data_IF_469870283654
#
_entry.id   IF_469870283654
#
_cell.length_a   1.000
_cell.length_b   1.000
_cell.length_c   1.000
_cell.angle_alpha   90.00
_cell.angle_beta   90.00
_cell.angle_gamma   90.00
#
_symmetry.space_group_name_H-M   'P 1'
#
loop_
_entity.id
_entity.type
_entity.pdbx_description
1 polymer ?
#
# COMPACT_ATOMS: atom_id res chain seq x y z
N UNK A 1 -34.76 31.20 10.56
CA UNK A 1 -34.68 30.42 9.58
C UNK A 1 -34.00 30.62 8.56
N UNK A 2 -32.42 30.86 8.75
CA UNK A 2 -31.51 30.90 7.50
C UNK A 2 -30.60 29.88 7.49
N UNK A 3 -30.57 29.40 6.46
CA UNK A 3 -30.03 28.30 5.89
C UNK A 3 -28.37 27.83 6.12
N UNK A 4 -28.03 27.03 7.05
CA UNK A 4 -26.75 26.74 7.23
C UNK A 4 -26.01 26.34 6.09
N UNK A 5 -25.69 26.91 4.58
CA UNK A 5 -25.00 26.02 3.92
C UNK A 5 -23.77 25.78 4.17
N UNK A 6 -23.67 24.44 4.10
CA UNK A 6 -22.56 23.11 4.06
C UNK A 6 -21.94 23.55 3.28
N UNK A 7 -20.71 24.66 3.45
CA UNK A 7 -19.92 24.86 2.58
C UNK A 7 -19.03 23.48 2.25
N UNK A 8 -19.39 23.25 1.55
CA UNK A 8 -18.64 21.57 1.06
C UNK A 8 -16.86 22.45 0.40
N UNK A 9 -15.83 22.69 1.90
CA UNK A 9 -14.61 23.20 1.81
C UNK A 9 -14.18 22.34 0.72
N UNK A 10 -13.65 23.24 -0.53
CA UNK A 10 -12.70 22.63 -1.64
C UNK A 10 -12.00 21.09 -1.57
N UNK A 11 -12.73 19.90 -2.03
CA UNK A 11 -12.10 18.71 -1.70
C UNK A 11 -10.83 19.08 -2.61
N UNK A 12 -9.73 19.36 -2.06
CA UNK A 12 -8.72 19.70 -3.22
C UNK A 12 -8.18 18.26 -3.80
N UNK A 13 -6.90 18.29 -4.88
CA UNK A 13 -6.33 17.36 -5.54
C UNK A 13 -5.77 16.41 -4.40
N UNK A 14 -5.95 15.07 -3.97
CA UNK A 14 -5.58 14.64 -3.06
C UNK A 14 -5.11 12.59 -3.29
N UNK A 15 -3.89 12.47 -2.99
CA UNK A 15 -3.74 10.85 -3.09
C UNK A 15 -3.59 10.37 -1.70
N UNK A 16 -3.74 8.89 -2.05
CA UNK A 16 -3.61 8.22 -0.56
C UNK A 16 -2.39 6.94 -1.14
N UNK A 17 -0.79 6.81 -0.69
CA UNK A 17 -0.13 5.26 -0.80
C UNK A 17 -0.41 4.82 0.45
N UNK A 18 -0.93 3.64 0.14
CA UNK A 18 -0.37 2.68 1.23
C UNK A 18 1.03 1.30 0.86
N UNK A 19 1.69 1.75 1.97
CA UNK A 19 3.05 1.05 1.83
C UNK A 19 2.93 0.10 2.76
N UNK A 20 3.12 -1.80 2.18
CA UNK A 20 3.21 -2.96 2.83
C UNK A 20 4.39 -3.28 3.26
N UNK A 21 5.18 -3.23 4.24
CA UNK A 21 6.69 -3.48 4.81
C UNK A 21 6.28 -5.22 5.39
N UNK A 22 7.37 -6.23 5.23
CA UNK A 22 7.61 -7.24 6.20
C UNK A 22 8.43 -7.48 6.93
N UNK A 23 7.66 -6.77 7.65
CA UNK A 23 8.17 -6.39 9.17
C UNK A 23 7.00 -6.12 9.95
N UNK A 24 6.72 -7.13 11.33
CA UNK A 24 5.73 -6.38 12.35
C UNK A 24 5.99 -6.94 13.84
N UNK A 25 7.16 -7.43 13.93
CA UNK A 25 7.52 -8.31 15.30
C UNK A 25 8.24 -7.53 16.45
N UNK A 26 9.14 -6.32 15.49
CA UNK A 26 10.41 -5.74 15.90
C UNK A 26 10.21 -4.71 16.39
N UNK A 27 9.91 -4.08 17.86
CA UNK A 27 9.01 -2.88 17.99
C UNK A 27 10.79 -1.87 17.73
N UNK A 28 11.90 -2.53 17.50
CA UNK A 28 12.38 -1.39 17.22
C UNK A 28 12.73 -0.84 15.80
N UNK A 29 12.59 -1.68 15.21
CA UNK A 29 13.16 -1.47 13.46
C UNK A 29 11.17 -0.98 13.10
N UNK A 30 10.33 -1.11 13.73
CA UNK A 30 9.12 -0.49 13.17
C UNK A 30 8.73 0.68 13.97
N UNK A 31 9.35 0.95 15.25
CA UNK A 31 9.61 2.30 15.12
C UNK A 31 10.25 3.34 14.84
N UNK A 32 11.61 2.86 13.71
CA UNK A 32 12.46 3.16 12.99
C UNK A 32 11.62 3.24 11.49
N UNK A 33 10.96 3.06 11.11
CA UNK A 33 10.37 2.87 10.12
C UNK A 33 9.28 3.77 10.33
N UNK A 34 8.59 4.42 11.42
CA UNK A 34 7.73 4.91 11.64
C UNK A 34 8.24 6.61 11.56
N UNK A 35 9.47 6.46 11.92
CA UNK A 35 10.14 8.05 12.17
C UNK A 35 10.67 8.41 10.89
N UNK A 36 10.87 7.42 9.76
CA UNK A 36 11.50 7.70 8.32
C UNK A 36 10.41 8.29 7.52
N UNK A 37 8.89 7.20 7.87
CA UNK A 37 7.31 7.51 7.62
C UNK A 37 6.96 9.01 7.60
N UNK A 38 7.48 9.17 8.89
CA UNK A 38 6.91 10.67 9.47
C UNK A 38 7.54 11.77 9.25
N UNK A 39 9.06 11.71 8.33
CA UNK A 39 10.12 12.49 8.08
C UNK A 39 10.48 12.48 6.59
N UNK A 40 9.58 11.59 6.12
CA UNK A 40 9.93 11.44 4.56
C UNK A 40 10.16 12.37 3.58
N UNK A 41 10.68 12.34 2.56
CA UNK A 41 11.56 14.15 2.04
C UNK A 41 10.40 14.73 1.50
N UNK A 42 10.16 15.77 1.67
CA UNK A 42 9.92 17.12 0.79
C UNK A 42 10.65 17.74 -0.13
N UNK A 43 9.84 18.23 -1.56
CA UNK A 43 11.15 19.16 -2.23
C UNK A 43 9.91 20.09 -2.66
N UNK A 44 10.61 20.87 -3.18
CA UNK A 44 9.47 22.58 -3.51
C UNK A 44 8.75 22.21 -4.45
N UNK A 45 9.20 20.87 -5.50
CA UNK A 45 7.84 20.41 -6.47
C UNK A 45 7.00 19.93 -5.93
N UNK A 46 7.21 18.82 -4.70
CA UNK A 46 6.07 18.16 -4.00
C UNK A 46 6.50 18.17 -2.69
N UNK A 47 5.33 18.97 -2.13
CA UNK A 47 5.33 19.10 -0.72
C UNK A 47 5.17 17.38 0.02
N UNK A 48 5.83 17.48 1.61
CA UNK A 48 5.78 16.25 1.89
C UNK A 48 4.44 15.85 2.18
N UNK A 49 4.28 14.41 1.82
CA UNK A 49 3.36 14.25 2.57
C UNK A 49 3.00 13.66 3.86
N UNK A 50 1.40 13.82 4.39
CA UNK A 50 1.33 13.15 5.79
C UNK A 50 1.52 11.42 5.79
N UNK A 51 2.35 10.90 7.11
CA UNK A 51 2.03 9.74 7.57
C UNK A 51 0.35 10.04 8.42
N UNK A 52 -0.57 9.74 7.79
CA UNK A 52 -1.99 9.82 8.30
C UNK A 52 -2.03 8.58 9.13
N UNK A 53 -1.30 7.34 8.94
CA UNK A 53 -1.61 6.14 9.81
C UNK A 53 -0.63 4.93 9.52
N UNK A 54 -0.44 4.35 10.62
CA UNK A 54 0.17 3.17 10.42
C UNK A 54 0.20 1.97 11.67
N UNK A 55 0.07 0.85 11.45
CA UNK A 55 -0.38 -0.04 11.80
C UNK A 55 -0.25 -1.67 11.81
N UNK A 56 1.07 -1.86 12.70
CA UNK A 56 1.89 -3.19 12.52
C UNK A 56 0.82 -4.26 12.83
N UNK A 57 0.97 -5.93 12.52
CA UNK A 57 0.25 -7.09 12.92
C UNK A 57 1.20 -7.73 12.67
N UNK A 58 1.53 -8.08 13.89
CA UNK A 58 2.73 -9.60 14.57
C UNK A 58 2.10 -10.91 14.09
N UNK A 59 1.22 -11.52 13.50
CA UNK A 59 0.87 -12.40 13.86
C UNK A 59 0.93 -12.73 11.91
N UNK A 60 1.32 -11.37 11.25
CA UNK A 60 0.93 -11.64 9.46
C UNK A 60 2.58 -11.26 9.50
N UNK A 61 3.51 -10.57 10.79
CA UNK A 61 4.73 -9.85 10.21
C UNK A 61 4.55 -9.33 9.03
N UNK A 62 3.56 -8.01 9.34
CA UNK A 62 3.35 -6.73 8.45
C UNK A 62 2.97 -5.19 8.78
N UNK A 63 3.88 -4.51 8.42
CA UNK A 63 2.96 -3.13 8.80
C UNK A 63 3.00 -2.75 7.56
N UNK A 64 1.74 -1.69 8.00
CA UNK A 64 1.05 -0.64 6.75
C UNK A 64 1.24 0.74 6.99
N UNK A 65 1.95 1.64 6.23
CA UNK A 65 1.76 3.27 6.47
C UNK A 65 0.69 3.83 5.46
N UNK A 66 0.60 4.73 5.73
CA UNK A 66 -0.64 5.23 5.10
C UNK A 66 -0.39 7.05 4.60
N UNK A 67 0.14 7.38 3.58
CA UNK A 67 0.53 8.76 3.48
C UNK A 67 -0.20 8.93 2.32
N UNK A 68 -0.41 10.21 2.63
CA UNK A 68 -1.45 10.92 2.22
C UNK A 68 -1.08 12.62 2.04
N UNK A 69 -1.74 13.21 0.46
CA UNK A 69 -1.07 14.16 0.20
C UNK A 69 -1.79 14.64 -1.33
N UNK A 70 -0.95 16.10 -2.14
CA UNK A 70 -1.02 15.84 -3.37
C UNK A 70 0.07 15.01 -3.92
N UNK A 71 1.33 15.44 -3.58
CA UNK A 71 1.97 14.74 -4.50
C UNK A 71 2.50 13.13 -3.18
N UNK A 72 2.57 12.25 -3.22
CA UNK A 72 2.59 11.12 -2.21
C UNK A 72 3.87 10.43 -2.73
N UNK A 73 3.80 10.16 -4.12
CA UNK A 73 4.96 9.10 -4.60
C UNK A 73 6.47 9.52 -4.14
N UNK A 74 6.81 10.86 -4.31
CA UNK A 74 7.97 11.31 -3.05
C UNK A 74 8.17 10.68 -2.22
N UNK A 75 7.72 10.83 -1.21
CA UNK A 75 7.45 10.39 0.16
C UNK A 75 7.75 8.89 0.48
N UNK A 76 6.61 8.46 0.14
CA UNK A 76 6.51 6.84 -0.77
C UNK A 76 8.00 6.08 -1.12
N UNK A 77 8.69 7.15 -2.02
CA UNK A 77 9.68 6.51 -2.20
C UNK A 77 10.82 6.40 -1.49
N UNK A 78 10.73 7.96 -1.05
CA UNK A 78 12.07 8.00 0.26
C UNK A 78 11.66 7.03 1.33
N UNK A 79 10.64 7.16 1.68
CA UNK A 79 10.39 5.98 2.50
C UNK A 79 10.61 4.28 2.15
N UNK A 80 10.54 4.12 1.00
CA UNK A 80 10.21 2.46 0.19
C UNK A 80 12.44 2.52 0.11
N UNK A 81 12.80 3.25 -0.04
CA UNK A 81 13.83 3.30 -0.52
C UNK A 81 14.86 3.06 0.90
N UNK A 82 14.40 3.87 2.19
CA UNK A 82 14.85 3.34 3.60
C UNK A 82 14.83 2.24 4.11
N UNK A 83 13.44 1.78 4.34
CA UNK A 83 13.17 0.16 4.16
C UNK A 83 13.98 -0.97 3.61
N UNK A 84 14.07 -0.65 2.16
CA UNK A 84 15.13 -1.30 1.59
C UNK A 84 16.52 -1.17 1.83
N UNK A 85 17.01 -0.29 2.45
CA UNK A 85 18.36 -0.57 2.99
C UNK A 85 18.66 -0.72 4.17
N UNK A 86 17.15 -0.73 4.91
CA UNK A 86 17.40 -1.40 6.37
C UNK A 86 16.96 -3.11 6.32
N UNK A 87 16.26 -3.48 5.44
CA UNK A 87 15.48 -4.95 5.53
C UNK A 87 15.64 -5.75 4.53
N UNK A 88 16.32 -7.04 5.03
CA UNK A 88 16.34 -7.83 3.71
C UNK A 88 15.02 -9.25 3.91
N UNK A 89 14.72 -9.27 2.56
CA UNK A 89 13.14 -10.54 2.71
C UNK A 89 13.83 -11.88 2.72
N UNK A 90 14.80 -12.16 2.48
CA UNK A 90 15.64 -13.32 2.47
C UNK A 90 15.66 -14.03 4.43
N UNK A 91 15.60 -12.97 5.17
CA UNK A 91 15.25 -13.47 6.44
C UNK A 91 13.67 -13.19 7.42
N UNK A 92 13.27 -13.28 6.21
CA UNK A 92 11.49 -12.59 6.61
C UNK A 92 10.72 -14.21 7.08
N UNK A 93 9.76 -14.01 8.11
CA UNK A 93 8.87 -14.56 8.46
C UNK A 93 7.74 -14.46 8.90
N UNK A 94 6.88 -14.84 8.06
CA UNK A 94 4.91 -14.38 8.25
C UNK A 94 4.37 -15.60 8.16
N UNK A 95 3.11 -15.25 8.54
CA UNK A 95 2.15 -15.99 8.31
C UNK A 95 1.05 -15.75 7.10
N UNK A 96 1.36 -14.31 6.81
CA UNK A 96 0.83 -14.13 5.69
C UNK A 96 1.63 -13.66 4.69
N UNK A 97 1.35 -14.59 3.71
CA UNK A 97 2.32 -14.85 2.25
C UNK A 97 2.29 -13.25 2.24
N UNK A 98 3.97 -13.08 1.50
CA UNK A 98 4.56 -12.19 1.15
C UNK A 98 5.48 -12.02 -0.25
N UNK A 99 5.75 -11.15 -0.87
CA UNK A 99 6.81 -11.61 -1.85
C UNK A 99 7.90 -10.81 -1.62
N UNK A 100 7.99 -9.91 -0.53
CA UNK A 100 9.23 -8.70 -0.89
C UNK A 100 9.38 -7.76 0.79
N UNK A 101 10.36 -7.45 0.62
CA UNK A 101 10.75 -6.70 1.97
C UNK A 101 9.21 -5.72 2.07
N UNK A 102 9.07 -4.55 0.41
CA UNK A 102 8.33 -4.25 0.51
C UNK A 102 7.47 -4.40 -0.54
N UNK A 103 6.33 -5.49 -0.31
CA UNK A 103 5.71 -6.61 -0.51
C UNK A 103 4.85 -5.59 -1.69
N UNK A 104 3.91 -5.02 -1.23
CA UNK A 104 3.08 -3.92 -1.72
C UNK A 104 2.90 -2.78 -1.78
N UNK A 105 3.22 -1.30 -2.76
CA UNK A 105 2.39 -0.12 -2.69
C UNK A 105 1.14 0.13 -3.38
N UNK A 106 0.39 0.70 -2.94
CA UNK A 106 -1.18 0.93 -3.71
C UNK A 106 -1.05 2.55 -3.45
N UNK A 107 -1.79 3.13 -4.43
CA UNK A 107 -2.21 4.26 -5.53
C UNK A 107 -3.35 4.78 -5.61
N UNK A 108 -3.69 5.38 -4.58
CA UNK A 108 -5.62 5.66 -4.69
C UNK A 108 -5.78 6.92 -4.87
N UNK A 109 -6.88 7.82 -5.80
CA UNK A 109 -7.36 9.05 -5.69
C UNK A 109 -8.50 9.29 -4.70
N UNK A 110 -7.44 10.42 -3.74
CA UNK A 110 -9.31 11.05 -2.68
C UNK A 110 -9.27 12.22 -3.08
N UNK A 111 -10.71 13.11 -2.74
CA UNK A 111 -11.39 14.60 -2.91
C UNK A 111 -11.78 14.56 -4.45
N UNK A 112 -10.59 15.27 -5.01
CA UNK A 112 -10.99 15.52 -6.78
C UNK A 112 -9.80 14.82 -7.74
N UNK A 113 -8.95 14.01 -6.91
CA UNK A 113 -8.32 13.16 -7.75
C UNK A 113 -8.53 12.43 -8.66
N UNK A 114 -8.15 11.75 -9.50
CA UNK A 114 -8.90 11.10 -10.64
C UNK A 114 -7.57 9.81 -10.80
N UNK A 115 -8.08 8.36 -11.09
CA UNK A 115 -7.43 7.34 -11.32
C UNK A 115 -6.27 7.71 -12.28
N UNK A 116 -6.49 8.39 -13.18
CA UNK A 116 -5.28 8.77 -13.79
C UNK A 116 -3.96 9.37 -12.91
N UNK A 117 -4.67 10.19 -12.33
CA UNK A 117 -3.66 10.99 -11.29
C UNK A 117 -2.57 9.80 -10.36
N UNK A 118 -3.46 9.35 -9.75
CA UNK A 118 -3.31 7.78 -8.89
C UNK A 118 -1.84 6.91 -9.45
N UNK A 119 -2.57 6.68 -11.28
CA UNK A 119 -1.42 6.00 -12.01
C UNK A 119 0.11 6.53 -12.54
N UNK A 120 -0.27 8.15 -12.43
CA UNK A 120 0.83 8.64 -12.80
C UNK A 120 1.83 9.13 -11.19
N UNK A 121 1.22 9.12 -10.39
CA UNK A 121 1.83 8.97 -8.26
C UNK A 121 2.58 7.48 -8.57
N UNK A 122 1.96 6.45 -9.41
CA UNK A 122 2.37 4.95 -9.35
C UNK A 122 3.34 5.12 -10.34
N UNK A 123 3.60 5.51 -11.48
CA UNK A 123 4.87 5.29 -12.44
C UNK A 123 5.83 6.40 -11.69
N UNK A 124 5.58 7.66 -11.30
CA UNK A 124 6.13 8.36 -10.48
C UNK A 124 7.39 7.34 -9.38
N UNK A 125 6.66 6.77 -8.64
CA UNK A 125 6.88 6.14 -7.49
C UNK A 125 7.73 4.81 -7.89
N UNK A 126 7.70 4.33 -9.04
CA UNK A 126 8.24 3.00 -9.37
C UNK A 126 9.28 3.37 -10.21
N UNK A 127 9.56 4.35 -10.83
CA UNK A 127 10.93 4.84 -11.71
C UNK A 127 11.92 5.29 -10.55
N UNK A 128 11.04 6.10 -9.90
CA UNK A 128 12.30 6.85 -8.41
C UNK A 128 12.64 5.32 -7.86
N UNK A 129 12.04 4.45 -7.39
CA UNK A 129 12.42 3.19 -6.77
C UNK A 129 13.48 2.41 -7.41
N UNK A 130 13.02 2.43 -8.99
CA UNK A 130 14.09 1.57 -10.04
C UNK A 130 15.50 2.11 -10.07
N UNK A 131 15.51 3.44 -10.04
CA UNK A 131 16.81 4.51 -10.05
C UNK A 131 17.51 4.04 -8.70
N UNK A 132 17.15 3.86 -7.29
CA UNK A 132 17.74 3.13 -6.52
C UNK A 132 18.28 1.53 -6.36
N UNK A 133 17.42 1.09 -7.33
CA UNK A 133 17.82 -0.08 -6.89
C UNK A 133 16.99 -0.63 -7.82
N UNK A 134 18.40 -0.73 -8.95
CA UNK A 134 17.74 -1.27 -10.38
C UNK A 134 17.74 -2.88 -10.76
N UNK A 135 18.00 -3.72 -10.28
CA UNK A 135 17.99 -4.90 -9.86
C UNK A 135 16.48 -5.60 -9.61
N UNK A 136 15.91 -4.35 -8.58
CA UNK A 136 14.54 -4.77 -8.28
C UNK A 136 13.69 -5.09 -8.79
N UNK A 137 12.73 -6.67 -9.25
CA UNK A 137 11.76 -6.75 -9.88
C UNK A 137 10.41 -6.00 -9.84
N UNK A 138 9.99 -5.18 -10.08
CA UNK A 138 8.54 -4.17 -10.13
C UNK A 138 7.42 -4.55 -10.82
N UNK A 139 6.11 -5.41 -9.97
CA UNK A 139 5.51 -5.46 -10.78
C UNK A 139 4.23 -4.71 -10.46
N UNK A 140 3.31 -3.90 -11.64
CA UNK A 140 2.21 -3.13 -11.80
C UNK A 140 1.28 -4.01 -11.74
N UNK A 141 0.36 -3.30 -11.14
CA UNK A 141 -1.12 -3.46 -11.24
C UNK A 141 -2.24 -3.10 -11.00
N UNK A 142 -3.20 -2.72 -11.75
CA UNK A 142 -5.14 -2.54 -11.37
C UNK A 142 -4.95 -1.74 -12.93
N UNK A 143 -6.55 -1.23 -13.09
CA UNK A 143 -7.04 -1.16 -14.44
C UNK A 143 -6.55 0.01 -14.74
N UNK A 144 -6.02 1.02 -14.52
CA UNK A 144 -4.78 1.99 -15.04
C UNK A 144 -3.46 1.67 -15.13
N UNK A 145 -2.78 0.67 -14.76
CA UNK A 145 -1.57 0.11 -15.08
C UNK A 145 -1.12 -1.07 -16.37
N UNK A 146 -1.78 -2.12 -15.62
CA UNK A 146 -1.75 -3.41 -16.49
C UNK A 146 -2.92 -4.09 -16.79
N UNK A 147 -4.13 -3.86 -15.90
CA UNK A 147 -5.37 -4.12 -16.16
C UNK A 147 -5.22 -5.28 -15.27
N UNK A 148 -4.26 -6.04 -14.90
CA UNK A 148 -3.49 -7.13 -13.97
C UNK A 148 -4.07 -7.36 -12.36
N UNK A 149 -4.64 -8.04 -11.97
CA UNK A 149 -4.81 -8.00 -10.11
C UNK A 149 -3.69 -7.92 -9.34
N UNK A 150 -3.89 -7.43 -8.31
CA UNK A 150 -2.29 -8.44 -7.15
C UNK A 150 -2.69 -9.35 -7.28
N UNK A 151 -3.85 -10.28 -7.05
CA UNK A 151 -3.62 -11.94 -6.74
C UNK A 151 -3.28 -12.48 -7.64
N UNK A 152 -3.11 -12.54 -9.06
CA UNK A 152 -2.53 -13.02 -10.20
C UNK A 152 -1.10 -13.04 -10.35
N UNK A 153 -0.67 -11.71 -10.19
CA UNK A 153 0.11 -11.78 -9.76
C UNK A 153 0.99 -12.14 -9.02
N UNK A 154 0.93 -12.24 -7.93
CA UNK A 154 0.77 -12.87 -6.24
C UNK A 154 1.12 -14.74 -6.76
N UNK A 155 0.04 -14.94 -7.31
CA UNK A 155 -0.10 -16.03 -7.76
C UNK A 155 0.97 -17.07 -8.56
N UNK A 156 1.17 -16.25 -10.09
CA UNK A 156 1.97 -16.73 -10.53
C UNK A 156 4.03 -16.80 -9.95
N UNK A 157 3.93 -15.75 -8.93
CA UNK A 157 4.93 -15.41 -8.29
C UNK A 157 4.92 -16.45 -7.21
N UNK A 158 4.20 -17.54 -6.80
CA UNK A 158 4.13 -18.95 -5.94
C UNK A 158 3.57 -18.27 -4.75
N UNK A 159 2.60 -17.17 -4.32
CA UNK A 159 2.67 -16.53 -3.30
C UNK A 159 1.61 -17.45 -2.34
N UNK A 160 1.26 -18.77 -2.55
CA UNK A 160 -0.37 -19.42 -2.40
C UNK A 160 0.67 -20.34 -2.40
N UNK A 161 1.48 -20.63 -2.41
CA UNK A 161 2.80 -22.44 -2.10
C UNK A 161 3.49 -22.07 -1.01
N UNK A 162 3.51 -23.51 -0.21
CA UNK A 162 4.15 -23.19 1.19
C UNK A 162 5.19 -22.72 1.52
N UNK A 163 5.01 -21.61 2.35
CA UNK A 163 5.97 -20.82 2.99
C UNK A 163 7.71 -21.64 3.11
N UNK A 164 8.48 -21.27 2.33
CA UNK A 164 10.47 -21.79 2.79
C UNK A 164 10.64 -20.30 3.08
N UNK A 165 11.60 -20.05 3.75
CA UNK A 165 12.24 -19.22 3.81
C UNK A 165 13.70 -19.13 3.43
N UNK A 166 14.63 -18.32 3.42
CA UNK A 166 15.96 -17.84 3.00
C UNK A 166 16.40 -18.46 1.43
N UNK A 167 17.49 -18.84 1.71
CA UNK A 167 18.05 -19.08 0.13
C UNK A 167 17.06 -19.77 -0.40
N UNK A 168 16.53 -20.62 -0.27
CA UNK A 168 15.53 -21.90 -0.90
C UNK A 168 14.13 -21.17 -1.55
N UNK A 169 13.34 -19.77 -0.40
CA UNK A 169 12.80 -19.03 -0.95
C UNK A 169 12.68 -18.13 -1.98
N UNK A 170 14.02 -17.46 -2.38
CA UNK A 170 15.07 -16.49 -3.05
C UNK A 170 15.48 -17.59 -4.17
N UNK A 171 15.60 -18.55 -4.54
CA UNK A 171 15.98 -19.17 -5.39
C UNK A 171 15.07 -19.53 -6.20
N UNK A 172 13.85 -19.82 -5.50
CA UNK A 172 12.27 -20.43 -6.10
C UNK A 172 11.95 -19.28 -6.83
N UNK A 173 11.87 -17.85 -6.29
CA UNK A 173 11.68 -16.42 -6.60
C UNK A 173 11.98 -16.09 -8.06
N UNK A 174 13.35 -16.39 -7.88
CA UNK A 174 14.29 -16.10 -9.15
C UNK A 174 13.76 -16.80 -10.29
N UNK A 175 13.47 -18.32 -9.93
CA UNK A 175 13.01 -18.34 -11.08
C UNK A 175 11.47 -18.51 -11.80
N UNK A 176 10.84 -18.12 -10.37
CA UNK A 176 9.47 -17.85 -11.11
C UNK A 176 9.08 -15.73 -11.77
N UNK A 177 10.94 -14.89 -11.36
CA UNK A 177 10.34 -13.92 -12.08
C UNK A 177 11.29 -14.49 -13.33
N UNK A 178 11.65 -15.40 -13.66
CA UNK A 178 12.50 -15.42 -15.33
C UNK A 178 11.38 -16.19 -15.97
N UNK A 179 10.45 -16.97 -15.68
CA UNK A 179 9.43 -17.75 -16.07
C UNK A 179 7.98 -16.55 -15.91
N UNK A 180 7.91 -15.65 -15.48
CA UNK A 180 7.08 -14.93 -15.33
C UNK A 180 7.71 -13.23 -15.00
N UNK A 181 8.31 -12.39 -16.22
CA UNK A 181 9.07 -11.36 -15.95
C UNK A 181 7.81 -10.23 -15.78
N UNK A 182 8.33 -9.41 -15.14
CA UNK A 182 7.47 -7.66 -15.17
C UNK A 182 6.93 -7.70 -16.50
N UNK A 183 5.63 -6.75 -16.84
CA UNK A 183 4.95 -6.38 -17.93
C UNK A 183 5.59 -5.47 -18.23
N UNK A 184 5.25 -4.70 -19.65
CA UNK A 184 5.74 -4.13 -20.73
C UNK A 184 5.40 -2.64 -20.22
N UNK A 185 4.11 -2.82 -19.42
CA UNK A 185 4.19 -1.62 -18.70
C UNK A 185 5.44 -1.01 -17.48
N UNK A 186 5.87 -2.07 -16.64
CA UNK A 186 7.14 -1.66 -15.95
C UNK A 186 8.38 -1.62 -16.58
N UNK A 187 8.70 -1.65 -17.98
CA UNK A 187 9.40 -1.83 -18.78
C UNK A 187 9.72 -0.53 -19.09
N UNK A 188 8.49 0.06 -19.61
CA UNK A 188 8.48 1.12 -20.28
C UNK A 188 8.22 2.69 -19.63
N UNK A 189 7.24 2.69 -18.44
CA UNK A 189 7.52 3.41 -17.12
C UNK A 189 8.61 3.48 -15.72
N UNK A 190 8.89 2.63 -15.85
CA UNK A 190 10.09 2.71 -14.71
C UNK A 190 11.75 2.98 -14.94
N UNK A 191 11.64 2.57 -16.52
CA UNK A 191 12.65 3.29 -16.83
C UNK A 191 12.70 3.89 -18.51
N UNK A 192 13.16 4.51 -19.28
CA UNK A 192 12.44 5.30 -20.67
C UNK A 192 13.27 4.37 -21.71
N UNK A 193 14.76 3.63 -21.15
CA UNK A 193 15.92 2.63 -21.53
C UNK A 193 15.21 1.34 -21.85
N UNK A 194 13.65 1.39 -20.89
CA UNK A 194 13.72 -0.59 -20.79
C UNK A 194 13.84 -0.72 -20.25
N UNK A 195 14.03 -2.20 -19.29
CA UNK A 195 14.53 -2.81 -18.18
C UNK A 195 15.06 -4.41 -18.94
N UNK A 196 16.44 -5.01 -19.25
CA UNK A 196 16.21 -5.89 -19.46
C UNK A 196 16.15 -7.09 -18.00
N UNK A 197 15.21 -8.05 -18.49
CA UNK A 197 14.99 -8.95 -17.59
C UNK A 197 15.81 -9.94 -16.87
N UNK A 198 16.96 -9.97 -17.86
CA UNK A 198 18.08 -10.88 -17.12
C UNK A 198 18.66 -10.18 -16.18
N UNK A 199 19.13 -8.75 -16.04
CA UNK A 199 19.41 -8.41 -14.82
C UNK A 199 18.58 -8.36 -13.37
N UNK A 200 17.35 -8.27 -13.84
CA UNK A 200 16.35 -8.82 -12.41
C UNK A 200 16.64 -9.57 -11.58
N UNK A 201 17.29 -9.45 -10.03
CA UNK A 201 17.45 -10.11 -9.14
C UNK A 201 16.57 -10.32 -7.66
N UNK A 202 15.41 -11.25 -7.58
CA UNK A 202 14.66 -10.67 -5.94
C UNK A 202 15.72 -10.58 -4.99
N UNK A 203 17.11 -10.75 -5.07
CA UNK A 203 17.91 -10.59 -3.94
C UNK A 203 18.61 -8.96 -3.69
N UNK A 204 18.75 -8.50 -2.65
CA UNK A 204 17.81 -9.29 -1.57
C UNK A 204 16.62 -9.28 -0.82
N UNK A 205 15.81 -8.41 -1.67
CA UNK A 205 14.53 -7.87 -0.84
C UNK A 205 13.22 -8.40 -1.44
N UNK A 206 13.31 -9.68 -2.54
CA UNK A 206 12.30 -10.16 -2.88
C UNK A 206 11.73 -9.35 -4.15
N UNK A 207 10.64 -9.31 -4.48
CA UNK A 207 9.99 -8.38 -5.44
C UNK A 207 9.08 -7.60 -4.80
N UNK A 208 8.65 -6.54 -5.52
CA UNK A 208 7.98 -4.66 -5.20
C UNK A 208 6.64 -4.95 -6.30
N UNK A 209 5.14 -5.21 -5.34
CA UNK A 209 3.90 -4.94 -6.56
C UNK A 209 3.85 -3.40 -6.65
N UNK A 210 3.58 -2.74 -7.05
CA UNK A 210 2.79 -1.64 -7.29
C UNK A 210 1.54 -1.14 -7.96
N UNK A 211 0.64 -0.44 -7.34
CA UNK A 211 -0.84 -0.32 -8.01
C UNK A 211 -1.23 0.41 -8.34
N UNK A 212 -2.25 1.27 -9.15
CA UNK A 212 -3.10 2.15 -9.25
C UNK A 212 -4.96 1.82 -8.99
N UNK A 213 -5.31 2.01 -8.12
CA UNK A 213 -6.52 1.13 -7.67
C UNK A 213 -7.76 2.32 -6.77
N UNK A 214 -8.75 1.84 -6.70
CA UNK A 214 -10.06 2.32 -5.93
C UNK A 214 -9.51 2.70 -4.67
N UNK A 215 -9.88 3.41 -3.70
CA UNK A 215 -9.72 3.37 -2.39
C UNK A 215 -9.48 1.63 -1.75
N UNK A 216 -9.13 1.01 -1.21
CA UNK A 216 -9.24 -0.19 -0.94
C UNK A 216 -8.78 0.01 0.73
N UNK A 217 -9.68 -0.53 1.62
CA UNK A 217 -9.67 -0.39 3.20
C UNK A 217 -9.61 -2.55 3.60
N UNK A 218 -8.75 -2.32 4.42
CA UNK A 218 -8.98 -3.79 4.95
C UNK A 218 -9.85 -4.07 5.77
N UNK A 219 -10.61 -4.60 6.19
CA UNK A 219 -11.03 -4.98 7.32
C UNK A 219 -11.32 -6.58 7.78
N UNK A 220 -10.74 -7.07 8.38
CA UNK A 220 -11.01 -8.28 9.65
C UNK A 220 -12.12 -8.47 9.96
N UNK A 221 -13.07 -9.21 9.84
CA UNK A 221 -14.30 -9.08 10.65
C UNK A 221 -13.60 -10.84 11.80
N UNK A 222 -14.37 -10.09 13.41
CA UNK A 222 -14.07 -11.22 13.97
C UNK A 222 -15.35 -12.10 13.87
N UNK A 223 -14.97 -13.24 13.98
CA UNK A 223 -15.86 -14.25 14.03
C UNK A 223 -15.65 -14.72 15.63
N UNK A 224 -16.96 -15.52 16.27
CA UNK A 224 -16.87 -15.99 17.64
C UNK A 224 -16.19 -17.13 17.56
N UNK A 225 -15.31 -17.72 19.07
CA UNK A 225 -14.63 -18.63 18.59
C UNK A 225 -15.15 -20.17 18.45
N UNK A 226 -16.46 -20.47 18.80
CA UNK A 226 -17.17 -20.99 18.29
C UNK A 226 -17.98 -21.41 17.15
N UNK A 227 -17.29 -20.49 16.28
CA UNK A 227 -17.82 -20.58 14.58
C UNK A 227 -17.05 -21.44 13.77
N UNK A 228 -17.73 -22.83 13.16
CA UNK A 228 -17.32 -23.30 12.29
C UNK A 228 -16.43 -23.19 11.49
N UNK A 229 -15.58 -23.46 10.94
CA UNK A 229 -14.86 -23.15 9.76
C UNK A 229 -15.79 -22.75 8.23
N UNK A 230 -16.63 -23.68 8.87
CA UNK A 230 -17.92 -23.65 7.46
C UNK A 230 -18.38 -22.66 7.60
N UNK A 231 -18.90 -22.07 8.90
CA UNK A 231 -20.04 -20.51 9.28
C UNK A 231 -18.65 -19.73 8.75
N UNK A 232 -17.66 -19.22 9.42
CA UNK A 232 -16.62 -18.43 8.19
C UNK A 232 -17.17 -18.05 7.40
N UNK A 233 -16.60 -19.48 6.35
CA UNK A 233 -16.43 -19.61 4.66
C UNK A 233 -17.74 -19.22 4.16
N UNK A 234 -18.90 -19.48 5.19
CA UNK A 234 -20.25 -19.14 4.17
C UNK A 234 -20.37 -17.58 4.50
N UNK A 235 -20.01 -17.27 5.46
CA UNK A 235 -20.20 -15.77 5.80
C UNK A 235 -19.17 -15.14 5.22
N UNK A 236 -18.01 -15.54 5.05
CA UNK A 236 -16.97 -14.27 3.87
C UNK A 236 -17.57 -14.45 2.79
N UNK A 237 -18.15 -15.64 1.89
CA UNK A 237 -18.73 -15.88 0.82
C UNK A 237 -20.14 -14.62 0.60
N UNK A 238 -20.91 -14.21 1.72
CA UNK A 238 -21.72 -13.73 1.62
C UNK A 238 -21.71 -12.22 1.55
N UNK A 239 -20.60 -11.89 2.63
CA UNK A 239 -20.18 -10.68 2.46
C UNK A 239 -19.26 -9.92 1.26
N UNK A 240 -18.77 -11.09 0.66
CA UNK A 240 -18.29 -10.71 -0.78
C UNK A 240 -19.41 -10.21 -1.97
N UNK A 241 -20.37 -10.63 -1.84
CA UNK A 241 -21.82 -10.59 -2.68
C UNK A 241 -21.97 -8.71 -2.50
N UNK A 242 -22.14 -8.61 -1.45
CA UNK A 242 -22.39 -7.15 -1.01
C UNK A 242 -21.59 -6.41 -1.44
N UNK A 243 -22.39 -5.28 -1.90
CA UNK A 243 -21.81 -3.87 -2.52
C UNK A 243 -21.18 -3.11 -1.81
N UNK A 244 -19.97 -2.36 -1.86
CA UNK A 244 -19.25 -1.63 -1.11
C UNK A 244 -19.46 -0.63 -0.03
N UNK A 245 -21.04 -0.57 -0.22
CA UNK A 245 -21.97 0.38 0.91
C UNK A 245 -22.72 -0.37 1.52
N UNK A 246 -23.29 -1.28 0.89
CA UNK A 246 -23.76 -2.58 1.85
C UNK A 246 -23.04 -3.21 2.66
N UNK A 247 -21.85 -3.22 2.36
CA UNK A 247 -20.87 -4.05 3.10
C UNK A 247 -20.28 -3.43 3.83
N UNK A 248 -20.57 -1.80 4.05
CA UNK A 248 -20.34 -1.15 4.88
C UNK A 248 -21.67 -0.89 5.74
N UNK A 249 -22.82 -1.16 4.92
CA UNK A 249 -23.96 -0.88 6.23
C UNK A 249 -24.31 -2.16 7.12
N UNK A 250 -23.70 -2.97 6.92
CA UNK A 250 -23.96 -4.68 8.08
C UNK A 250 -23.48 -4.15 9.61
N UNK A 251 -23.29 -2.77 9.23
CA UNK A 251 -23.07 -2.26 10.93
C UNK A 251 -23.97 -0.97 11.20
N UNK A 252 -24.78 -0.82 11.38
CA UNK A 252 -26.02 0.02 12.04
C UNK A 252 -26.37 -0.55 13.03
N UNK A 253 -25.94 -1.74 13.94
CA UNK A 253 -26.72 -2.25 15.28
C UNK A 253 -25.68 -2.76 16.02
N UNK A 254 -24.59 -3.02 15.87
CA UNK A 254 -23.37 -3.58 16.65
C UNK A 254 -22.79 -2.69 17.01
N UNK A 255 -22.10 -1.89 18.01
CA UNK A 255 -20.67 -0.84 17.98
C UNK A 255 -19.63 -1.55 17.49
N UNK A 256 -19.20 -0.80 16.25
CA UNK A 256 -17.56 -1.17 16.08
C UNK A 256 -17.54 -0.06 17.17
N UNK A 257 -16.53 -0.83 17.98
CA UNK A 257 -15.59 -0.11 19.23
C UNK A 257 -14.26 -0.02 18.37
N UNK A 258 -13.64 1.10 18.39
CA UNK A 258 -12.23 1.14 17.72
C UNK A 258 -11.42 0.54 17.86
N UNK A 259 -11.66 -0.90 18.64
CA UNK A 259 -10.85 -2.15 18.90
C UNK A 259 -10.26 -2.94 17.50
N UNK A 260 -11.39 -2.65 16.28
CA UNK A 260 -11.28 -3.03 15.03
C UNK A 260 -11.30 -2.81 14.27
N UNK A 261 -11.36 -1.21 14.10
CA UNK A 261 -10.88 -0.60 12.71
C UNK A 261 -9.44 -0.19 12.65
N UNK A 262 -8.66 -0.93 11.88
CA UNK A 262 -7.25 -0.75 12.13
C UNK A 262 -6.46 0.01 10.68
N UNK A 263 -7.34 0.69 10.24
CA UNK A 263 -6.95 1.37 9.14
C UNK A 263 -8.16 3.00 9.10
N UNK A 264 -7.61 4.52 8.64
CA UNK A 264 -8.53 5.49 8.48
C UNK A 264 -9.39 5.21 7.79
N UNK A 265 -10.45 5.39 7.54
CA UNK A 265 -11.19 6.25 6.39
C UNK A 265 -11.31 7.25 5.56
N UNK A 266 -11.77 7.29 4.49
CA UNK A 266 -11.90 8.44 3.67
C UNK A 266 -12.08 9.54 4.05
N UNK A 267 -12.45 9.70 4.65
CA UNK A 267 -13.24 11.06 5.15
C UNK A 267 -11.97 11.34 6.36
N UNK A 268 -11.61 10.65 7.35
CA UNK A 268 -10.48 10.76 8.34
C UNK A 268 -8.91 10.93 7.86
N UNK A 269 -8.74 10.55 6.38
CA UNK A 269 -7.69 11.01 5.36
C UNK A 269 -7.71 12.11 4.94
N UNK A 270 -8.93 12.38 4.71
CA UNK A 270 -9.04 13.89 3.80
C UNK A 270 -9.08 14.66 5.04
N UNK A 271 -9.54 14.84 6.40
CA UNK A 271 -9.39 15.60 7.46
C UNK A 271 -7.84 15.62 7.74
N UNK A 272 -7.47 14.57 7.98
CA UNK A 272 -5.55 14.99 7.98
C UNK A 272 -5.30 15.23 6.92
N UNK A 273 -5.23 15.39 6.01
CA UNK A 273 -4.97 16.04 5.06
C UNK A 273 -5.23 17.12 4.68
N UNK A 274 -5.95 17.76 4.88
CA UNK A 274 -6.44 19.48 4.71
C UNK A 274 -6.23 19.99 6.36
N UNK A 275 -5.87 19.42 7.89
CA UNK A 275 -5.20 19.95 8.80
C UNK A 275 -3.74 20.04 7.96
N UNK A 276 -3.10 19.82 7.19
CA UNK A 276 -1.64 19.65 6.64
C UNK A 276 -1.77 21.40 6.18
N UNK A 277 -2.90 21.64 5.15
CA UNK A 277 -3.10 22.27 4.05
C UNK A 277 -2.78 23.90 4.94
N UNK A 278 -3.90 23.47 5.87
CA UNK A 278 -4.54 24.92 6.83
C UNK A 278 -3.19 25.47 7.79
N UNK A 279 -2.18 24.55 8.21
CA UNK A 279 -0.53 24.69 9.12
C UNK A 279 0.32 25.39 7.61
N UNK A 280 0.15 24.93 6.48
CA UNK A 280 1.33 25.35 5.81
C UNK A 280 0.87 26.76 5.39
N UNK A 281 -0.49 26.99 4.94
CA UNK A 281 -0.93 28.14 4.25
C UNK A 281 -0.74 29.44 5.34
N UNK A 282 -0.64 29.60 6.42
CA UNK A 282 -0.31 30.62 7.83
C UNK A 282 -1.83 31.31 7.43
N UNK A 283 -3.00 30.93 7.16
CA UNK A 283 -4.41 31.29 7.50
C UNK A 283 -4.57 31.06 9.27
N UNK A 284 -4.61 32.09 10.03
CA UNK A 284 -4.91 32.63 10.77
C UNK A 284 -6.70 32.13 11.21
N UNK A 285 -7.24 31.22 11.44
CA UNK A 285 -8.78 31.22 11.51
C UNK A 285 -9.09 32.00 12.47
N UNK A 286 -9.48 33.56 11.89
CA UNK A 286 -10.23 34.69 12.66
C UNK A 286 -11.49 33.89 13.39
#
# INVERSE_FOLDING_TARGET
MSSCSNSMTARGCAHLAIVYVSEGRCPSIISELAAFAATATATEAAPRALLAHSFADPTYNRTSFYFVGSHVAASASSFVKAALARLEFSTHRGTHPTLGTVDHVCFSPLGTATALDSASEASTFASSVHSAVPTLPIYAYGPRLTGLCLKDIRKSLGYFAPTTTGAATMGRLHALVKENPPSAWTTQHVNSKGIDPELLSPEPHGVLCVGSVPLVLNYNLRCHPQDSKLTVAKLTRQVRLLSAAEAAAVEVGARITDAYFTGPTEAALLEAWRATIVLESGVKTS
#
